data_IF_750029899003
#
_entry.id   IF_750029899003
#
_cell.length_a   1.000
_cell.length_b   1.000
_cell.length_c   1.000
_cell.angle_alpha   90.00
_cell.angle_beta   90.00
_cell.angle_gamma   90.00
#
_symmetry.space_group_name_H-M   'P 1'
#
loop_
_entity.id
_entity.type
_entity.pdbx_description
1 polymer ?
#
# COMPACT_ATOMS: atom_id res chain seq x y z
N UNK A 1 -8.03 5.81 -3.66
CA UNK A 1 -6.97 6.88 -3.40
C UNK A 1 -7.37 7.94 -4.65
N UNK A 2 -7.77 7.71 -6.23
CA UNK A 2 -8.44 9.19 -6.87
C UNK A 2 -8.96 9.84 -5.95
N UNK A 3 -10.20 9.45 -5.65
CA UNK A 3 -11.30 10.28 -5.23
C UNK A 3 -11.01 10.80 -3.70
N UNK A 4 -9.86 10.47 -2.97
CA UNK A 4 -9.72 11.47 -1.83
C UNK A 4 -8.69 12.53 -2.85
N UNK A 5 -7.72 12.58 -3.40
CA UNK A 5 -6.84 13.85 -4.15
C UNK A 5 -7.86 14.78 -4.99
N UNK A 6 -8.63 14.31 -5.32
CA UNK A 6 -10.19 14.92 -5.84
C UNK A 6 -10.88 15.79 -5.02
N UNK A 7 -11.22 15.05 -3.84
CA UNK A 7 -12.16 15.78 -2.76
C UNK A 7 -11.10 16.44 -2.06
N UNK A 8 -9.92 16.84 -1.48
CA UNK A 8 -9.05 17.35 -1.08
C UNK A 8 -8.14 18.38 -1.75
N UNK A 9 -7.85 18.12 -2.92
CA UNK A 9 -6.82 18.68 -3.94
C UNK A 9 -7.70 19.70 -5.16
N UNK A 10 -8.48 19.14 -5.28
CA UNK A 10 -9.76 20.00 -6.09
C UNK A 10 -9.60 19.18 -7.34
N UNK A 11 -10.59 19.97 -8.55
CA UNK A 11 -10.20 18.75 -9.41
C UNK A 11 -9.03 18.93 -10.90
N UNK A 12 -7.99 20.23 -10.03
CA UNK A 12 -7.08 20.19 -10.80
C UNK A 12 -5.94 19.02 -10.79
N UNK A 13 -6.01 18.17 -9.93
CA UNK A 13 -5.53 17.14 -9.48
C UNK A 13 -5.57 16.20 -10.36
N UNK A 14 -4.72 16.02 -11.61
CA UNK A 14 -5.28 14.95 -12.75
C UNK A 14 -4.78 13.45 -12.44
N UNK A 15 -6.22 12.94 -11.44
CA UNK A 15 -5.97 11.64 -11.15
C UNK A 15 -4.96 10.32 -11.88
N UNK A 16 -5.30 10.84 -12.67
CA UNK A 16 -4.60 9.55 -13.97
C UNK A 16 -2.91 9.83 -13.92
N UNK A 17 -2.33 10.47 -13.52
CA UNK A 17 -1.19 10.82 -13.51
C UNK A 17 -0.65 10.08 -12.38
N UNK A 18 -1.34 10.01 -11.25
CA UNK A 18 -0.98 9.50 -9.60
C UNK A 18 -1.07 7.80 -10.33
N UNK A 19 -1.36 7.28 -11.20
CA UNK A 19 -1.80 5.90 -11.27
C UNK A 19 -0.72 5.19 -12.04
N UNK A 20 -0.31 6.50 -12.94
CA UNK A 20 0.68 6.17 -13.15
C UNK A 20 2.76 5.93 -12.73
N UNK A 21 2.61 6.60 -11.30
CA UNK A 21 3.88 6.57 -10.35
C UNK A 21 4.42 5.01 -9.73
N UNK A 22 2.66 4.26 -9.51
CA UNK A 22 3.25 2.80 -9.09
C UNK A 22 3.75 2.23 -10.64
N UNK A 23 3.51 1.46 -11.54
CA UNK A 23 4.31 0.96 -12.29
C UNK A 23 5.51 1.45 -12.73
N UNK A 24 5.85 2.72 -12.83
CA UNK A 24 7.03 3.45 -12.83
C UNK A 24 7.85 3.37 -12.07
N UNK A 25 7.83 3.53 -11.13
CA UNK A 25 8.46 3.52 -9.43
C UNK A 25 8.68 1.34 -9.11
N UNK A 26 7.95 0.46 -9.46
CA UNK A 26 7.99 -0.92 -9.65
C UNK A 26 8.90 -0.97 -10.96
N UNK A 27 8.84 -1.14 -12.02
CA UNK A 27 9.68 -1.05 -13.03
C UNK A 27 11.30 -0.79 -12.80
N UNK A 28 11.49 0.60 -12.75
CA UNK A 28 12.74 1.24 -12.20
C UNK A 28 13.19 0.15 -10.95
N UNK A 29 12.36 0.01 -9.71
CA UNK A 29 13.35 -0.67 -9.15
C UNK A 29 13.35 -2.50 -8.41
N UNK A 30 12.27 -2.91 -8.98
CA UNK A 30 11.74 -4.35 -9.38
C UNK A 30 13.26 -5.13 -9.33
N UNK A 31 14.09 -5.27 -10.40
CA UNK A 31 15.39 -5.85 -10.75
C UNK A 31 16.25 -5.93 -9.79
N UNK A 32 16.53 -4.15 -9.30
CA UNK A 32 16.99 -4.06 -8.28
C UNK A 32 17.08 -4.81 -7.14
N UNK A 33 15.95 -4.50 -6.21
CA UNK A 33 15.33 -5.05 -5.09
C UNK A 33 15.66 -6.53 -5.62
N UNK A 34 15.03 -7.83 -6.71
CA UNK A 34 15.13 -8.78 -7.34
C UNK A 34 16.64 -9.19 -6.57
N UNK A 35 17.70 -8.55 -6.93
CA UNK A 35 18.96 -9.01 -7.14
C UNK A 35 19.85 -8.88 -5.60
N UNK A 36 19.32 -7.94 -4.94
CA UNK A 36 19.41 -7.43 -3.74
C UNK A 36 18.96 -8.71 -2.59
N UNK A 37 18.01 -9.08 -2.99
CA UNK A 37 17.45 -10.02 -2.22
C UNK A 37 17.21 -11.57 -2.88
N UNK A 38 18.62 -11.63 -3.48
CA UNK A 38 18.33 -12.74 -4.09
C UNK A 38 19.30 -14.10 -3.46
N UNK A 39 19.80 -13.77 -2.25
CA UNK A 39 20.52 -14.56 -1.07
C UNK A 39 19.68 -14.66 -0.21
N UNK A 40 18.75 -14.14 0.03
CA UNK A 40 17.36 -13.87 1.57
C UNK A 40 16.18 -14.59 1.13
N UNK A 41 15.88 -15.18 2.09
CA UNK A 41 14.55 -15.88 1.84
C UNK A 41 13.06 -15.49 1.77
N UNK A 42 12.41 -15.87 0.74
CA UNK A 42 10.96 -15.00 0.00
C UNK A 42 10.21 -14.50 1.11
N UNK A 43 10.34 -15.28 2.55
CA UNK A 43 9.84 -14.61 3.86
C UNK A 43 9.72 -13.55 4.42
N UNK A 44 11.51 -13.64 4.06
CA UNK A 44 12.59 -12.15 4.66
C UNK A 44 12.24 -11.06 3.68
N UNK A 45 12.12 -11.48 2.10
CA UNK A 45 11.87 -9.93 1.51
C UNK A 45 10.74 -9.44 1.67
N UNK A 46 9.44 -10.73 1.69
CA UNK A 46 8.03 -10.07 1.88
C UNK A 46 8.24 -9.31 3.12
N UNK A 47 8.84 -9.71 4.09
CA UNK A 47 8.82 -8.92 5.54
C UNK A 47 9.42 -7.35 5.58
N UNK A 48 10.75 -7.46 4.46
CA UNK A 48 10.88 -6.08 4.47
C UNK A 48 9.84 -5.36 3.59
N UNK A 49 9.30 -5.72 2.81
CA UNK A 49 8.35 -5.06 1.78
C UNK A 49 7.19 -4.65 3.01
N UNK A 50 6.32 -6.03 3.26
CA UNK A 50 5.18 -4.89 4.87
C UNK A 50 5.52 -4.33 5.25
N UNK A 51 6.96 -4.10 5.63
CA UNK A 51 7.34 -2.89 7.16
C UNK A 51 7.01 -1.70 5.96
N UNK A 52 7.34 -1.45 4.86
CA UNK A 52 7.16 -0.22 3.90
C UNK A 52 6.09 0.13 3.63
N UNK A 53 4.99 -0.43 3.71
CA UNK A 53 3.84 -0.23 3.13
C UNK A 53 3.07 0.59 4.64
N UNK A 54 3.26 0.55 5.88
CA UNK A 54 2.74 1.67 6.44
C UNK A 54 3.41 2.93 6.63
N UNK A 55 4.91 2.75 6.33
CA UNK A 55 5.02 4.31 5.78
C UNK A 55 4.94 4.70 4.88
N UNK A 56 4.77 3.92 3.65
CA UNK A 56 3.72 4.69 2.48
C UNK A 56 2.25 4.99 3.10
N UNK A 57 1.32 4.74 4.01
CA UNK A 57 0.50 4.80 4.57
C UNK A 57 0.53 6.39 5.34
N UNK A 58 1.58 6.41 5.99
CA UNK A 58 1.68 7.32 6.97
C UNK A 58 2.20 8.47 5.76
N UNK A 59 3.15 8.58 4.78
CA UNK A 59 3.68 9.62 4.06
C UNK A 59 2.29 10.25 3.22
N UNK A 60 1.28 9.31 3.30
CA UNK A 60 0.04 9.73 2.44
C UNK A 60 -0.63 11.02 3.26
N UNK A 61 -0.68 9.87 4.78
CA UNK A 61 -1.61 11.13 6.21
C UNK A 61 -0.32 12.49 6.10
N UNK A 62 0.65 12.56 5.43
CA UNK A 62 1.70 13.91 5.72
C UNK A 62 1.46 14.53 4.77
N UNK A 63 0.26 14.84 3.93
CA UNK A 63 -0.08 15.91 3.20
C UNK A 63 -1.07 16.46 3.87
N UNK A 64 -2.15 16.17 4.65
CA UNK A 64 -2.66 17.46 5.45
C UNK A 64 -2.16 17.73 6.78
N UNK A 65 -0.74 17.44 6.75
CA UNK A 65 -0.26 17.95 8.45
C UNK A 65 1.05 19.25 7.41
N UNK A 66 1.16 19.28 6.19
CA UNK A 66 2.12 20.12 5.83
C UNK A 66 1.56 21.48 5.41
N UNK A 67 0.26 21.64 5.77
CA UNK A 67 -0.34 23.28 5.53
C UNK A 67 -0.97 23.02 4.24
N UNK A 68 -1.17 24.57 4.03
CA UNK A 68 -2.54 25.03 3.13
C UNK A 68 -1.12 25.79 1.54
N UNK A 69 -0.05 25.76 1.79
CA UNK A 69 1.07 25.94 0.99
C UNK A 69 0.97 25.03 -0.48
N UNK A 70 1.78 25.70 -1.52
CA UNK A 70 2.06 25.11 -2.80
C UNK A 70 2.95 24.69 -2.71
N UNK A 71 3.47 23.38 -3.21
CA UNK A 71 4.93 22.60 -2.87
C UNK A 71 5.47 23.07 -4.33
N UNK A 72 6.55 23.47 -4.41
CA UNK A 72 7.34 24.11 -5.35
C UNK A 72 8.62 22.91 -5.38
N UNK A 73 8.26 21.99 -6.68
CA UNK A 73 9.46 21.37 -7.33
C UNK A 73 10.67 21.95 -8.25
N UNK A 74 10.32 23.16 -8.59
CA UNK A 74 11.28 23.74 -9.34
C UNK A 74 10.99 23.98 -10.99
N UNK A 75 10.73 22.67 -11.49
CA UNK A 75 9.52 22.21 -13.19
C UNK A 75 8.03 22.15 -12.94
N UNK A 76 7.24 22.16 -11.56
CA UNK A 76 5.75 22.45 -11.41
C UNK A 76 5.56 22.60 -9.97
N UNK A 77 4.56 23.79 -9.26
CA UNK A 77 4.15 23.04 -8.63
C UNK A 77 2.65 22.59 -7.94
N UNK A 78 2.81 21.62 -7.00
CA UNK A 78 1.41 21.29 -6.69
C UNK A 78 0.96 20.76 -4.99
N UNK A 79 -0.38 20.68 -4.99
CA UNK A 79 -0.94 21.08 -3.27
C UNK A 79 0.01 20.04 -2.93
N UNK A 80 0.41 20.15 -1.55
CA UNK A 80 0.77 19.71 -0.81
C UNK A 80 0.48 17.85 -0.46
N UNK A 81 -1.22 17.91 -0.61
CA UNK A 81 -1.51 16.34 -0.25
C UNK A 81 -1.51 15.43 -1.68
N UNK A 82 -1.58 16.46 -2.84
CA UNK A 82 -1.03 15.23 -4.05
C UNK A 82 0.77 14.95 -4.14
N UNK A 83 0.98 15.98 -3.96
CA UNK A 83 2.92 15.65 -3.56
C UNK A 83 2.73 14.36 -2.95
N UNK A 84 2.18 14.22 -1.30
CA UNK A 84 2.11 13.04 0.02
C UNK A 84 2.22 12.18 -1.17
N UNK A 85 0.72 12.15 -1.82
CA UNK A 85 0.41 11.05 -2.59
C UNK A 85 1.26 10.27 -3.05
N UNK A 86 1.61 10.81 -4.08
CA UNK A 86 2.89 10.29 -5.39
C UNK A 86 3.77 10.36 -4.39
N UNK A 87 4.65 10.30 -3.30
CA UNK A 87 5.76 10.07 -2.16
C UNK A 87 5.08 8.68 -1.82
N UNK A 88 3.76 8.32 -1.15
CA UNK A 88 3.02 7.55 -0.36
C UNK A 88 2.95 6.41 -1.67
N UNK A 89 2.46 6.85 -3.29
CA UNK A 89 2.27 5.86 -3.60
C UNK A 89 3.62 5.18 -4.23
N UNK A 90 4.72 6.06 -4.27
CA UNK A 90 6.17 5.72 -4.79
C UNK A 90 6.82 4.55 -3.45
N UNK A 91 6.54 4.68 -2.26
CA UNK A 91 6.79 4.18 -1.11
C UNK A 91 6.19 2.58 -1.47
N UNK A 92 4.91 2.94 -1.77
CA UNK A 92 4.11 1.42 -1.86
C UNK A 92 4.55 0.54 -2.98
N UNK A 93 4.78 1.10 -4.11
CA UNK A 93 5.44 0.67 -5.21
C UNK A 93 6.95 -0.33 -5.37
N UNK A 94 7.14 0.59 -4.35
CA UNK A 94 8.90 0.41 -3.56
C UNK A 94 8.80 -1.20 -2.63
N UNK A 95 7.39 -0.87 -1.51
CA UNK A 95 7.33 -2.11 -1.03
C UNK A 95 6.69 -3.46 -2.36
N UNK A 96 5.66 -3.19 -2.75
CA UNK A 96 5.44 -3.83 -3.89
C UNK A 96 6.98 -5.13 -4.71
N UNK A 97 7.94 -4.03 -4.98
CA UNK A 97 8.87 -4.85 -5.53
C UNK A 97 10.04 -5.46 -4.64
N UNK A 98 9.54 -5.51 -3.19
CA UNK A 98 10.02 -6.97 -2.12
C UNK A 98 9.21 -7.55 -1.70
N UNK A 99 7.90 -7.87 -2.34
CA UNK A 99 6.91 -8.40 -1.79
C UNK A 99 6.27 -9.50 -2.93
N UNK A 100 6.17 -9.09 -4.50
CA UNK A 100 5.44 -9.17 -5.63
C UNK A 100 6.00 -10.86 -5.85
N UNK A 101 7.40 -10.33 -6.41
CA UNK A 101 8.54 -11.38 -6.86
C UNK A 101 8.41 -12.51 -5.97
N UNK A 102 8.41 -12.43 -4.52
CA UNK A 102 8.74 -13.21 -3.65
C UNK A 102 7.59 -14.15 -3.07
N UNK A 103 6.71 -13.62 -2.87
CA UNK A 103 5.25 -13.96 -3.07
C UNK A 103 4.92 -15.12 -3.85
N UNK A 104 4.98 -14.72 -5.29
CA UNK A 104 5.13 -16.33 -6.21
C UNK A 104 5.93 -17.08 -5.88
N UNK A 105 7.09 -16.55 -5.75
CA UNK A 105 8.05 -17.78 -5.40
C UNK A 105 7.84 -18.38 -3.87
N UNK A 106 7.28 -18.26 -2.82
CA UNK A 106 6.81 -18.72 -1.48
C UNK A 106 6.27 -19.67 -1.93
N UNK A 107 4.88 -19.30 -3.27
CA UNK A 107 4.34 -20.58 -3.12
C UNK A 107 4.22 -21.08 -4.11
N UNK A 108 5.21 -21.03 -5.30
CA UNK A 108 6.06 -22.27 -6.08
C UNK A 108 6.36 -23.34 -5.56
N UNK A 109 7.29 -22.44 -4.74
CA UNK A 109 8.31 -23.47 -3.43
C UNK A 109 7.47 -24.97 -3.14
N UNK A 110 6.03 -24.27 -2.14
CA UNK A 110 5.25 -25.06 -1.74
C UNK A 110 4.40 -26.26 -2.50
N UNK A 111 4.60 -25.95 -3.51
CA UNK A 111 3.44 -26.87 -4.74
C UNK A 111 4.53 -28.22 -4.68
N UNK A 112 3.96 -29.37 -4.97
CA UNK A 112 3.79 -30.54 -5.37
C UNK A 112 4.47 -30.48 -6.91
N UNK A 113 5.30 -31.20 -7.33
CA UNK A 113 5.82 -30.85 -8.51
C UNK A 113 4.81 -31.26 -9.36
N UNK A 114 4.58 -30.43 -10.54
CA UNK A 114 4.05 -30.68 -11.30
C UNK A 114 2.24 -29.83 -11.22
N UNK A 115 1.82 -29.18 -9.89
CA UNK A 115 1.29 -28.90 -9.71
C UNK A 115 1.74 -26.83 -9.16
N UNK A 116 2.32 -26.66 -9.73
CA UNK A 116 3.18 -25.30 -9.32
C UNK A 116 2.02 -23.86 -9.96
N UNK A 117 1.39 -24.56 -10.87
CA UNK A 117 0.54 -23.37 -11.84
C UNK A 117 -0.88 -23.48 -11.08
N UNK A 118 -1.16 -24.71 -10.44
CA UNK A 118 -2.56 -24.32 -9.58
C UNK A 118 -2.05 -23.72 -8.02
N UNK A 119 -1.11 -23.80 -7.80
CA UNK A 119 -1.05 -23.13 -6.78
C UNK A 119 -0.47 -21.82 -6.64
N UNK A 120 0.08 -21.35 -8.05
CA UNK A 120 -0.07 -19.84 -8.18
C UNK A 120 -1.53 -19.48 -8.80
N UNK A 121 -2.24 -20.13 -9.43
CA UNK A 121 -3.55 -19.79 -9.19
C UNK A 121 -4.30 -19.62 -8.20
N UNK A 122 -4.05 -20.12 -7.13
CA UNK A 122 -4.96 -20.49 -5.65
C UNK A 122 -4.32 -18.70 -5.02
N UNK A 123 -2.99 -18.64 -5.18
CA UNK A 123 -2.36 -17.46 -4.66
C UNK A 123 -2.74 -15.72 -5.32
N UNK A 124 -4.16 -16.05 -6.33
CA UNK A 124 -4.45 -14.91 -6.56
C UNK A 124 -6.20 -14.74 -5.64
N UNK A 125 -6.29 -16.12 -5.11
CA UNK A 125 -7.83 -15.83 -3.90
C UNK A 125 -7.50 -15.05 -3.12
N UNK A 126 -6.42 -14.76 -2.75
CA UNK A 126 -6.49 -13.59 -1.53
C UNK A 126 -7.07 -12.31 -2.05
N UNK A 127 -6.13 -11.80 -3.26
CA UNK A 127 -6.39 -10.31 -4.08
C UNK A 127 -7.35 -10.63 -4.45
N UNK A 128 -8.56 -11.63 -4.52
CA UNK A 128 -9.99 -11.22 -5.06
C UNK A 128 -11.20 -10.88 -3.78
N UNK A 129 -10.90 -11.56 -2.62
CA UNK A 129 -11.04 -11.35 -1.53
C UNK A 129 -10.90 -10.25 -0.90
N UNK A 130 -9.66 -9.76 -0.57
CA UNK A 130 -8.66 -8.47 -0.08
C UNK A 130 -9.41 -7.59 -0.95
N UNK A 131 -9.71 -7.73 -2.76
CA UNK A 131 -10.17 -6.80 -3.25
C UNK A 131 -12.27 -6.01 -2.82
N UNK A 132 -12.88 -6.98 -2.53
CA UNK A 132 -14.16 -7.31 -1.97
C UNK A 132 -13.98 -6.27 -0.40
N UNK A 133 -13.56 -6.72 0.14
CA UNK A 133 -13.39 -6.04 1.36
C UNK A 133 -12.87 -4.59 1.31
N UNK A 134 -11.93 -4.94 0.79
CA UNK A 134 -11.09 -3.38 0.92
C UNK A 134 -11.78 -2.29 -0.28
N UNK A 135 -12.67 -2.60 -1.29
CA UNK A 135 -13.40 -1.37 -1.60
C UNK A 135 -14.14 -1.40 -0.84
N UNK A 136 -15.44 -2.36 0.06
CA UNK A 136 -16.06 -1.42 0.60
C UNK A 136 -15.89 -0.89 2.35
N UNK A 137 -14.91 -1.43 2.55
CA UNK A 137 -13.89 -0.55 3.41
C UNK A 137 -13.36 0.88 3.24
N UNK A 138 -12.80 1.02 2.62
CA UNK A 138 -12.08 2.18 1.62
C UNK A 138 -13.01 3.12 1.07
N UNK A 139 -14.19 2.73 0.61
CA UNK A 139 -16.17 3.66 0.24
C UNK A 139 -16.21 4.45 1.85
N UNK A 140 -16.35 3.37 2.99
CA UNK A 140 -16.87 3.53 4.23
C UNK A 140 -16.07 4.69 5.05
N UNK A 141 -14.38 4.54 4.81
CA UNK A 141 -13.53 5.14 5.57
C UNK A 141 -14.08 6.73 4.42
N UNK A 142 -13.91 6.68 3.32
CA UNK A 142 -13.84 7.88 2.53
C UNK A 142 -15.32 8.77 2.79
N UNK A 143 -16.28 7.89 2.84
CA UNK A 143 -17.95 8.59 3.09
C UNK A 143 -17.57 9.17 4.58
N UNK A 144 -17.19 8.45 5.36
CA UNK A 144 -17.17 8.83 7.02
C UNK A 144 -15.99 10.03 7.47
N UNK A 145 -14.86 10.34 6.65
CA UNK A 145 -13.62 11.23 6.96
C UNK A 145 -13.80 12.10 5.94
N UNK A 146 -13.81 11.41 4.58
CA UNK A 146 -13.66 12.61 3.42
C UNK A 146 -15.13 12.48 3.06
N UNK A 147 -16.40 12.98 3.26
CA UNK A 147 -17.14 13.17 2.52
C UNK A 147 -17.38 14.08 0.97
N UNK A 148 -18.62 13.37 0.36
CA UNK A 148 -18.45 14.09 -0.97
C UNK A 148 -18.64 15.78 -0.73
N UNK A 149 -18.13 16.40 -1.32
CA UNK A 149 -17.94 17.86 -1.32
C UNK A 149 -19.85 18.51 -1.87
N UNK A 150 -20.34 18.16 -2.56
CA UNK A 150 -21.37 18.37 -3.66
C UNK A 150 -22.66 17.88 -2.50
N UNK A 151 -22.05 17.51 -1.33
CA UNK A 151 -23.38 17.24 0.01
C UNK A 151 -23.59 18.09 0.84
N UNK A 152 -22.79 19.24 0.76
CA UNK A 152 -22.46 20.50 2.05
C UNK A 152 -23.06 21.71 0.90
N UNK A 153 -23.91 22.29 1.88
CA UNK A 153 -24.17 23.74 0.95
C UNK A 153 -23.01 24.83 1.03
N UNK A 154 -21.96 24.72 1.96
CA UNK A 154 -20.79 25.64 1.77
C UNK A 154 -19.18 25.14 2.25
N UNK A 155 -19.01 25.47 1.59
CA UNK A 155 -17.35 24.89 1.78
C UNK A 155 -16.53 24.79 2.89
N UNK A 156 -17.17 25.46 3.75
CA UNK A 156 -16.61 25.90 5.02
C UNK A 156 -17.09 24.59 5.98
N UNK A 157 -18.54 24.11 5.64
CA UNK A 157 -18.89 23.12 6.05
C UNK A 157 -18.35 21.90 6.17
N UNK A 158 -18.11 21.57 4.37
CA UNK A 158 -17.25 20.43 3.96
C UNK A 158 -15.90 20.45 5.12
N UNK A 159 -14.94 21.56 4.53
CA UNK A 159 -13.73 21.76 5.46
C UNK A 159 -13.48 21.28 6.99
N UNK A 160 -14.66 21.70 7.29
CA UNK A 160 -15.19 21.02 9.30
C UNK A 160 -15.49 19.75 8.83
N UNK A 161 -15.74 18.69 8.13
CA UNK A 161 -16.86 17.79 7.75
C UNK A 161 -15.27 16.90 7.42
N UNK A 162 -14.01 17.71 6.56
CA UNK A 162 -13.21 16.48 5.89
C UNK A 162 -12.01 16.79 6.99
N UNK A 163 -12.28 17.99 8.52
CA UNK A 163 -10.47 18.31 8.78
C UNK A 163 -10.05 16.45 9.41
N UNK A 164 -10.41 15.89 9.43
CA UNK A 164 -9.88 14.35 10.00
C UNK A 164 -10.07 13.64 8.75
N UNK A 165 -9.85 13.83 7.27
CA UNK A 165 -9.87 12.83 6.22
C UNK A 165 -8.19 12.12 6.36
N UNK A 166 -7.33 12.54 7.02
CA UNK A 166 -5.54 12.00 7.37
C UNK A 166 -6.20 10.87 7.89
N UNK A 167 -7.04 10.64 9.02
CA UNK A 167 -7.42 9.37 9.51
C UNK A 167 -7.50 8.39 8.77
N UNK A 168 -7.94 8.32 7.52
CA UNK A 168 -8.26 6.88 6.59
C UNK A 168 -7.27 6.52 6.29
N UNK A 169 -5.48 7.18 6.23
CA UNK A 169 -3.98 6.49 6.06
C UNK A 169 -3.86 5.93 7.31
N UNK A 170 -3.81 6.40 8.51
CA UNK A 170 -3.21 6.32 9.67
C UNK A 170 -4.10 4.73 9.82
N UNK A 171 -5.18 4.36 9.78
CA UNK A 171 -6.11 3.38 9.61
C UNK A 171 -5.43 2.18 8.62
N UNK A 172 -5.45 2.16 7.39
CA UNK A 172 -4.16 1.91 6.40
C UNK A 172 -3.29 1.93 7.21
N UNK A 173 -2.37 2.51 7.84
CA UNK A 173 -1.33 2.34 8.13
C UNK A 173 -1.06 0.97 9.44
N UNK A 174 -2.14 0.52 10.14
CA UNK A 174 -2.29 0.30 11.38
C UNK A 174 -2.58 -1.64 11.08
N UNK A 175 -3.44 -1.13 10.36
CA UNK A 175 -3.58 -2.87 9.04
C UNK A 175 -2.08 -3.37 8.73
N UNK A 176 -1.47 -2.49 7.72
CA UNK A 176 -0.26 -2.84 7.10
C UNK A 176 0.49 -3.16 7.74
N UNK A 177 0.48 -2.76 8.83
CA UNK A 177 2.08 -2.93 10.69
C UNK A 177 1.03 -3.93 10.99
N UNK A 178 0.06 -4.57 11.49
CA UNK A 178 -0.75 -5.84 12.24
C UNK A 178 -0.27 -6.78 10.70
N UNK A 179 -0.82 -6.26 10.06
CA UNK A 179 0.02 -7.61 8.80
C UNK A 179 1.02 -8.28 8.75
N UNK A 180 2.54 -7.10 8.23
CA UNK A 180 3.62 -7.21 8.92
C UNK A 180 3.92 -7.73 10.06
N UNK A 181 3.36 -7.71 11.49
CA UNK A 181 3.92 -8.39 12.98
C UNK A 181 3.12 -9.69 12.35
N UNK A 182 2.28 -9.86 11.56
CA UNK A 182 1.28 -11.03 11.67
C UNK A 182 2.54 -12.41 10.89
N UNK A 183 3.22 -11.35 9.45
CA UNK A 183 3.75 -12.35 9.03
C UNK A 183 5.17 -12.60 9.56
N UNK A 184 5.84 -12.02 10.67
CA UNK A 184 6.77 -12.38 11.38
C UNK A 184 6.72 -13.56 12.57
N UNK A 185 5.91 -13.38 12.97
CA UNK A 185 5.21 -14.40 13.65
C UNK A 185 4.74 -15.55 13.27
N UNK A 186 3.97 -15.45 11.93
CA UNK A 186 3.79 -16.85 11.03
C UNK A 186 5.26 -17.60 10.86
N UNK A 187 6.83 -16.77 10.11
CA UNK A 187 7.87 -17.17 9.37
C UNK A 187 8.67 -17.93 11.25
N UNK A 188 8.33 -17.54 12.46
CA UNK A 188 8.97 -17.65 13.96
C UNK A 188 7.84 -19.59 14.20
N UNK A 189 6.85 -19.13 13.99
CA UNK A 189 5.86 -20.49 13.97
C UNK A 189 6.67 -21.35 13.55
N UNK A 190 6.87 -21.15 11.71
CA UNK A 190 7.09 -22.62 10.70
C UNK A 190 8.37 -22.74 11.04
N UNK A 191 9.35 -21.77 11.67
CA UNK A 191 10.64 -22.17 11.74
C UNK A 191 10.77 -23.61 12.91
N UNK A 192 9.94 -23.08 13.77
CA UNK A 192 9.90 -23.64 15.20
C UNK A 192 8.85 -25.23 15.25
N UNK A 193 8.05 -25.34 13.97
CA UNK A 193 7.29 -26.76 13.43
C UNK A 193 8.91 -27.46 12.49
N UNK A 194 9.23 -27.03 12.20
CA UNK A 194 10.69 -27.62 10.72
C UNK A 194 11.31 -27.95 12.02
N UNK A 195 11.90 -27.19 12.54
CA UNK A 195 12.81 -27.76 13.99
C UNK A 195 12.68 -28.88 14.39
N UNK A 196 11.06 -29.39 15.05
CA UNK A 196 10.61 -30.39 15.86
C UNK A 196 10.59 -31.26 14.81
N UNK A 197 9.83 -31.17 13.43
CA UNK A 197 10.13 -32.31 12.51
C UNK A 197 11.47 -33.48 12.28
N UNK A 198 12.36 -32.25 12.66
CA UNK A 198 13.72 -32.74 12.47
C UNK A 198 14.31 -33.61 13.42
N UNK A 199 13.94 -33.41 14.76
CA UNK A 199 14.38 -34.23 15.69
C UNK A 199 13.38 -35.79 16.42
N UNK A 200 12.32 -35.89 15.50
CA UNK A 200 11.99 -36.54 15.29
C UNK A 200 11.70 -38.12 14.61
#
# INVERSE_FOLDING_TARGET
>A
MPKYVLRMAGEGASPSWYANVNPLVVVLTVTFVTRMMASKTPLFSMTVGMFIMPLSALAMAGGNLIGSGEVDLGFMTMHPIAFMMVVGIALQALAESFISPRYLQFFSLQAPKGEEGLYLGFSHLHSFLSSIIGFGLSGWLLSKYCPDPRLFDTHAAWETASSNAHYIWYFFAVIALTSAISLIVYGKVIKHLDAKKTIG
#
